data_IF_633172510490
#
_entry.id   IF_633172510490
#
_cell.length_a   1.000
_cell.length_b   1.000
_cell.length_c   1.000
_cell.angle_alpha   90.00
_cell.angle_beta   90.00
_cell.angle_gamma   90.00
#
_symmetry.space_group_name_H-M   'P 1'
#
loop_
_entity.id
_entity.type
_entity.pdbx_description
1 polymer ?
#
# COMPACT_ATOMS: atom_id res chain seq x y z
N UNK A 1 2.21 11.52 7.99
CA UNK A 1 2.18 10.87 7.08
C UNK A 1 2.36 9.09 8.27
N UNK A 2 1.77 7.76 7.37
CA UNK A 2 1.81 7.16 7.83
C UNK A 2 2.23 5.77 7.35
N UNK A 3 2.58 5.04 8.06
CA UNK A 3 3.31 3.71 7.21
C UNK A 3 2.40 2.60 6.37
N UNK A 4 2.40 2.49 5.78
CA UNK A 4 1.43 1.18 4.64
C UNK A 4 2.56 0.13 4.27
N UNK A 5 1.80 -0.97 4.58
CA UNK A 5 2.00 -2.18 3.73
C UNK A 5 1.83 -2.77 2.76
N UNK A 6 2.18 -2.66 1.03
CA UNK A 6 1.66 -2.91 0.22
C UNK A 6 2.36 -3.93 0.01
N UNK A 7 1.08 -4.58 -0.60
CA UNK A 7 1.53 -5.70 -1.54
C UNK A 7 0.66 -5.98 -2.42
N UNK A 8 1.24 -6.48 -3.78
CA UNK A 8 0.83 -6.87 -5.20
C UNK A 8 -0.81 -7.28 -5.45
N UNK A 9 -1.44 -6.84 -6.08
CA UNK A 9 -2.71 -7.30 -6.06
C UNK A 9 -2.69 -8.93 -7.23
N UNK A 10 -2.01 -9.04 -8.14
CA UNK A 10 -2.60 -9.77 -8.74
C UNK A 10 -1.18 -11.15 -8.32
N UNK A 11 -0.53 -10.69 -7.59
CA UNK A 11 0.57 -11.94 -7.15
C UNK A 11 0.55 -12.56 -5.54
N UNK A 12 -0.47 -11.36 -5.06
CA UNK A 12 -0.65 -10.84 -3.50
C UNK A 12 1.52 -11.15 -2.76
N UNK A 13 2.53 -10.78 -3.89
CA UNK A 13 3.67 -10.80 -3.07
C UNK A 13 4.04 -9.36 -2.06
N UNK A 14 4.28 -9.74 -1.24
CA UNK A 14 4.90 -8.52 -0.34
C UNK A 14 5.88 -7.32 -0.99
N UNK A 15 5.23 -6.45 -1.51
CA UNK A 15 6.27 -5.30 -2.12
C UNK A 15 7.22 -4.54 -0.54
N UNK A 16 6.70 -4.29 0.56
CA UNK A 16 7.26 -3.75 1.77
C UNK A 16 6.40 -2.92 2.56
N UNK A 17 7.11 -1.86 2.77
CA UNK A 17 6.46 -0.54 3.97
C UNK A 17 7.36 0.54 3.39
N UNK A 18 5.98 1.20 2.99
CA UNK A 18 6.18 2.97 2.33
C UNK A 18 5.48 3.56 3.07
N UNK A 19 6.13 5.05 3.35
CA UNK A 19 5.54 6.16 3.83
C UNK A 19 4.80 6.87 3.01
N UNK A 20 3.33 7.17 3.76
CA UNK A 20 2.44 7.98 2.52
C UNK A 20 1.14 8.55 3.17
N UNK A 21 1.04 9.94 2.46
CA UNK A 21 -0.29 10.32 3.02
C UNK A 21 -1.60 8.97 2.79
N UNK A 22 -2.76 9.46 3.49
CA UNK A 22 -3.84 8.48 3.36
C UNK A 22 -4.81 8.75 1.96
N UNK A 23 -4.40 10.10 1.25
CA UNK A 23 -4.77 10.15 -0.21
C UNK A 23 -3.80 9.19 -1.23
N UNK A 24 -2.21 9.02 -0.58
CA UNK A 24 -1.95 8.67 -1.65
C UNK A 24 -1.69 7.14 -1.63
N UNK A 25 -2.40 6.48 -0.28
CA UNK A 25 -2.35 5.15 0.28
C UNK A 25 -3.78 4.81 -0.70
N UNK A 26 -4.75 5.81 -0.71
CA UNK A 26 -6.53 5.88 -1.60
C UNK A 26 -6.02 5.20 -2.99
N UNK A 27 -5.00 6.36 -3.56
CA UNK A 27 -4.49 5.93 -4.74
C UNK A 27 -4.08 4.37 -5.36
N UNK A 28 -3.01 4.60 -4.27
CA UNK A 28 -2.42 2.96 -4.53
C UNK A 28 -3.62 1.90 -4.28
N UNK A 29 -4.34 1.83 -3.84
CA UNK A 29 -5.24 0.56 -3.61
C UNK A 29 -5.80 0.54 -4.96
N UNK A 30 -5.88 1.12 -6.06
CA UNK A 30 -6.23 0.47 -7.47
C UNK A 30 -5.33 -0.32 -7.79
N UNK A 31 -4.10 -0.45 -7.71
CA UNK A 31 -3.12 -1.34 -8.17
C UNK A 31 -2.51 -2.48 -7.13
N UNK A 32 -2.64 -2.13 -5.70
CA UNK A 32 -1.94 -2.63 -4.66
C UNK A 32 -3.00 -2.89 -3.49
N UNK A 33 -2.82 -3.60 -2.60
CA UNK A 33 -3.42 -4.21 -1.75
C UNK A 33 -2.45 -3.20 -0.62
N UNK A 34 -3.28 -2.22 0.16
CA UNK A 34 -2.66 -1.29 1.18
C UNK A 34 -3.34 -1.38 2.37
N UNK A 35 -2.53 -1.56 3.31
CA UNK A 35 -2.82 -1.69 4.69
C UNK A 35 -1.93 -0.56 5.72
N UNK A 36 -2.48 -0.13 6.69
CA UNK A 36 -1.67 0.09 7.50
C UNK A 36 -1.32 -0.79 8.42
N UNK A 37 0.44 -0.30 7.94
CA UNK A 37 1.37 -1.03 9.03
C UNK A 37 1.63 -0.74 10.80
#
# INVERSE_FOLDING_TARGET
MKNYKITDKATKAIIGVVAMTPGQARRAEKDFIVKEA
#
